data_IF_900031093066
#
_entry.id   IF_900031093066
#
_cell.length_a   1.000
_cell.length_b   1.000
_cell.length_c   1.000
_cell.angle_alpha   90.00
_cell.angle_beta   90.00
_cell.angle_gamma   90.00
#
_symmetry.space_group_name_H-M   'P 1'
#
loop_
_entity.id
_entity.type
_entity.pdbx_description
1 polymer ?
#
# COMPACT_ATOMS: atom_id res chain seq x y z
N UNK A 1 -16.65 24.13 15.99
CA UNK A 1 -16.85 22.73 15.43
C UNK A 1 -16.05 23.11 14.27
N UNK A 2 -15.76 24.12 13.45
CA UNK A 2 -14.63 23.82 12.50
C UNK A 2 -12.88 23.33 13.13
N UNK A 3 -12.45 23.53 14.59
CA UNK A 3 -11.84 22.80 14.74
C UNK A 3 -11.70 21.23 15.00
N UNK A 4 -12.63 20.84 14.92
CA UNK A 4 -12.58 19.63 14.70
C UNK A 4 -12.50 18.48 13.46
N UNK A 5 -12.87 19.39 12.36
CA UNK A 5 -12.95 18.40 11.09
C UNK A 5 -11.97 18.71 10.47
N UNK A 6 -10.90 20.22 11.17
CA UNK A 6 -9.61 20.01 10.40
C UNK A 6 -8.67 19.07 10.84
N UNK A 7 -8.79 18.75 12.11
CA UNK A 7 -8.16 17.47 12.62
C UNK A 7 -8.04 16.56 11.98
N UNK A 8 -9.80 15.97 11.64
CA UNK A 8 -10.21 14.08 11.14
C UNK A 8 -9.40 15.17 9.46
N UNK A 9 -9.41 16.00 8.72
CA UNK A 9 -8.86 16.08 7.41
C UNK A 9 -7.73 15.49 8.04
N UNK A 10 -6.82 16.24 8.44
CA UNK A 10 -5.38 16.28 8.21
C UNK A 10 -4.98 14.65 8.96
N UNK A 11 -5.41 14.15 9.35
CA UNK A 11 -5.92 12.70 10.02
C UNK A 11 -5.93 11.92 9.14
N UNK A 12 -7.15 12.22 7.77
CA UNK A 12 -7.41 10.78 7.23
C UNK A 12 -6.38 11.25 5.53
N UNK A 13 -5.52 12.21 5.52
CA UNK A 13 -4.51 12.91 4.46
C UNK A 13 -3.19 12.23 4.97
N UNK A 14 -2.77 11.81 6.29
CA UNK A 14 -1.89 11.53 6.81
C UNK A 14 -2.19 10.14 6.70
N UNK A 15 -3.47 9.50 6.83
CA UNK A 15 -3.40 7.69 6.31
C UNK A 15 -3.50 7.69 4.96
N UNK A 16 -3.61 8.26 4.36
CA UNK A 16 -3.78 8.42 2.49
C UNK A 16 -2.24 8.70 2.14
N UNK A 17 -1.45 9.25 2.61
CA UNK A 17 -0.18 9.36 2.26
C UNK A 17 0.50 8.01 2.70
N UNK A 18 0.46 7.79 3.91
CA UNK A 18 1.01 6.13 4.36
C UNK A 18 0.05 5.30 3.16
N UNK A 19 -0.95 4.79 3.15
CA UNK A 19 -1.40 4.49 1.92
C UNK A 19 -0.75 4.31 0.72
N UNK A 20 0.09 5.63 -0.24
CA UNK A 20 0.15 5.81 -1.52
C UNK A 20 1.83 5.48 -1.08
N UNK A 21 2.68 5.63 0.35
CA UNK A 21 3.93 5.18 0.44
C UNK A 21 4.34 3.88 0.47
N UNK A 22 2.83 3.02 0.72
CA UNK A 22 3.01 1.73 1.08
C UNK A 22 3.12 0.88 0.15
N UNK A 23 2.16 1.77 -1.03
CA UNK A 23 1.96 0.97 -2.42
C UNK A 23 3.27 1.27 -3.50
N UNK A 24 3.86 2.79 -3.14
CA UNK A 24 4.54 2.96 -3.79
C UNK A 24 5.91 2.15 -3.42
N UNK A 25 6.12 1.41 -2.13
CA UNK A 25 6.92 1.07 -1.67
C UNK A 25 7.14 -0.43 -1.88
N UNK A 26 5.57 -1.14 -2.07
CA UNK A 26 5.63 -2.26 -2.52
C UNK A 26 6.16 -2.37 -4.49
N UNK A 27 5.31 -1.57 -5.00
CA UNK A 27 5.60 -1.32 -6.37
C UNK A 27 7.43 -1.12 -6.66
N UNK A 28 8.11 -0.88 -5.57
CA UNK A 28 9.38 -0.88 -5.58
C UNK A 28 9.82 -2.62 -5.39
N UNK A 29 9.70 -3.08 -3.93
CA UNK A 29 9.67 -4.42 -3.91
C UNK A 29 9.63 -5.77 -4.95
N UNK A 30 8.28 -5.17 -5.94
CA UNK A 30 8.11 -6.32 -6.92
C UNK A 30 8.88 -5.79 -8.13
N UNK A 31 9.74 -4.72 -8.49
CA UNK A 31 10.65 -4.44 -8.87
C UNK A 31 12.02 -5.09 -8.88
N UNK A 32 12.32 -5.05 -7.70
CA UNK A 32 13.27 -5.56 -7.30
C UNK A 32 13.48 -6.84 -6.97
N UNK A 33 12.46 -7.74 -6.47
CA UNK A 33 11.98 -9.13 -6.78
C UNK A 33 12.22 -9.97 -7.75
N UNK A 34 11.65 -9.03 -9.26
CA UNK A 34 11.75 -9.82 -10.91
C UNK A 34 13.38 -9.24 -11.09
N UNK A 35 14.09 -8.45 -10.78
CA UNK A 35 15.27 -7.86 -11.32
C UNK A 35 16.23 -9.29 -10.57
N UNK A 36 15.90 -9.87 -8.81
CA UNK A 36 16.30 -10.89 -8.57
C UNK A 36 16.35 -12.06 -9.27
N UNK A 37 15.06 -12.34 -9.53
CA UNK A 37 14.53 -13.30 -10.61
C UNK A 37 15.11 -13.94 -12.11
N UNK A 38 15.34 -12.61 -12.50
CA UNK A 38 16.46 -12.03 -13.83
C UNK A 38 17.98 -12.29 -13.64
N UNK A 39 18.53 -12.27 -12.63
CA UNK A 39 19.80 -12.93 -12.19
C UNK A 39 20.14 -13.99 -11.87
N UNK A 40 18.92 -14.40 -10.95
CA UNK A 40 18.95 -15.89 -10.47
C UNK A 40 19.08 -17.17 -11.99
N UNK A 41 18.10 -16.48 -12.87
CA UNK A 41 18.12 -17.08 -14.05
C UNK A 41 19.21 -16.97 -15.28
N UNK A 42 19.90 -16.00 -15.14
CA UNK A 42 21.26 -15.53 -15.90
C UNK A 42 22.34 -16.01 -15.39
N UNK A 43 22.69 -16.06 -14.08
CA UNK A 43 23.97 -16.26 -13.80
C UNK A 43 23.56 -17.24 -12.19
N UNK A 44 23.03 -18.07 -12.04
CA UNK A 44 22.99 -19.15 -10.84
C UNK A 44 24.10 -19.18 -10.14
N UNK A 45 25.57 -18.49 -10.28
CA UNK A 45 26.16 -19.08 -9.42
C UNK A 45 26.81 -18.03 -8.67
N UNK A 46 26.52 -16.54 -9.14
CA UNK A 46 26.69 -15.29 -8.56
C UNK A 46 26.74 -15.34 -7.39
N UNK A 47 28.20 -14.90 -6.47
CA UNK A 47 28.65 -15.09 -4.99
C UNK A 47 28.38 -16.16 -4.61
N UNK A 48 28.53 -17.32 -5.16
CA UNK A 48 28.79 -18.31 -5.20
C UNK A 48 27.13 -19.19 -4.51
N UNK A 49 26.25 -18.12 -3.88
CA UNK A 49 25.07 -18.77 -4.22
C UNK A 49 24.22 -19.76 -5.17
N UNK A 50 24.13 -20.72 -4.27
CA UNK A 50 23.17 -21.48 -5.47
C UNK A 50 21.82 -21.18 -5.61
N UNK A 51 20.84 -21.17 -7.16
CA UNK A 51 19.60 -20.89 -7.53
C UNK A 51 18.44 -20.92 -6.44
N UNK A 52 18.60 -22.05 -5.93
CA UNK A 52 17.49 -22.29 -4.87
C UNK A 52 17.45 -21.05 -3.91
N UNK A 53 18.97 -19.94 -3.07
CA UNK A 53 18.91 -19.45 -2.36
C UNK A 53 18.41 -18.01 -2.70
N UNK A 54 18.67 -17.78 -4.19
CA UNK A 54 18.01 -16.62 -4.80
C UNK A 54 16.36 -16.86 -5.19
N UNK A 55 16.06 -17.83 -5.42
CA UNK A 55 14.54 -18.23 -5.67
C UNK A 55 13.82 -17.59 -4.25
N UNK A 56 14.37 -18.47 -3.34
CA UNK A 56 13.96 -18.00 -2.01
C UNK A 56 13.61 -16.55 -1.58
N UNK A 57 14.64 -16.27 -1.96
CA UNK A 57 14.96 -14.51 -1.62
C UNK A 57 13.75 -14.02 -2.09
N UNK A 58 13.84 -13.81 -3.61
CA UNK A 58 12.41 -13.37 -4.29
C UNK A 58 11.49 -13.65 -3.96
N UNK A 59 11.30 -14.96 -3.75
CA UNK A 59 9.69 -15.06 -2.86
C UNK A 59 9.28 -14.40 -1.90
N UNK A 60 10.43 -14.55 -0.80
CA UNK A 60 10.35 -13.75 0.62
C UNK A 60 10.10 -12.59 0.48
N UNK A 61 10.83 -11.76 -0.67
CA UNK A 61 10.83 -10.21 -0.68
C UNK A 61 9.36 -10.42 -1.37
N UNK A 62 8.85 -10.60 -2.63
CA UNK A 62 7.52 -10.72 -3.13
C UNK A 62 6.18 -10.86 -2.00
N UNK A 63 6.39 -11.64 -1.43
CA UNK A 63 5.50 -11.97 0.43
C UNK A 63 5.87 -10.67 0.79
N UNK A 64 6.99 -10.11 1.30
CA UNK A 64 6.92 -9.33 1.92
C UNK A 64 6.04 -7.59 1.25
N UNK A 65 6.51 -7.30 -0.24
CA UNK A 65 5.43 -6.36 -0.47
C UNK A 65 4.25 -6.82 -0.47
N UNK A 66 3.60 -7.57 -0.58
CA UNK A 66 2.08 -8.10 -0.53
C UNK A 66 1.56 -7.45 1.12
N UNK A 67 2.34 -8.19 1.81
CA UNK A 67 2.07 -7.61 3.34
C UNK A 67 2.45 -6.26 3.43
N UNK A 68 2.76 -5.14 2.73
CA UNK A 68 3.26 -3.95 3.33
C UNK A 68 2.18 -3.76 2.29
N UNK A 69 1.68 -3.98 1.12
CA UNK A 69 0.62 -3.39 0.24
C UNK A 69 -1.16 -3.63 1.38
N UNK A 70 -1.14 -5.05 1.76
CA UNK A 70 -2.13 -5.48 2.74
C UNK A 70 -2.55 -4.24 3.77
N UNK A 71 -1.26 -4.19 5.01
CA UNK A 71 -1.14 -3.38 6.03
C UNK A 71 -1.70 -1.81 5.44
N UNK A 72 -1.17 -1.68 4.56
CA UNK A 72 -1.08 -0.12 4.00
C UNK A 72 -2.65 0.11 3.62
N UNK A 73 -3.11 -1.06 3.14
CA UNK A 73 -5.06 -1.18 2.83
C UNK A 73 -5.70 -1.15 3.91
N UNK A 74 -5.44 -1.63 4.60
CA UNK A 74 -5.98 -2.15 6.14
C UNK A 74 -5.66 -0.67 6.86
N UNK A 75 -5.20 0.18 7.36
CA UNK A 75 -4.54 1.04 7.40
C UNK A 75 -5.36 2.56 6.69
N UNK A 76 -6.35 2.34 5.51
CA UNK A 76 -6.91 3.15 4.77
C UNK A 76 -8.50 3.34 5.48
N UNK A 77 -8.43 3.57 6.92
CA UNK A 77 -9.76 3.40 7.54
C UNK A 77 -10.24 5.09 7.85
N UNK A 78 -11.32 5.37 7.50
CA UNK A 78 -12.13 6.71 7.87
C UNK A 78 -11.57 7.23 9.45
N UNK A 79 -11.48 7.84 10.04
CA UNK A 79 -10.74 8.40 11.37
C UNK A 79 -12.10 8.78 12.65
N UNK A 80 -13.33 9.11 11.74
CA UNK A 80 -14.44 8.93 12.61
C UNK A 80 -15.23 7.52 12.83
N UNK A 81 -15.27 6.71 11.93
CA UNK A 81 -16.02 5.52 11.80
C UNK A 81 -15.44 4.17 12.04
N UNK A 82 -13.93 4.49 11.66
CA UNK A 82 -12.98 3.38 11.69
C UNK A 82 -13.17 2.70 10.49
N UNK A 83 -14.36 2.49 9.90
CA UNK A 83 -14.98 2.05 8.35
C UNK A 83 -13.21 2.26 7.16
N UNK A 84 -13.16 1.32 6.43
CA UNK A 84 -12.36 1.16 5.00
C UNK A 84 -13.06 1.87 4.30
N UNK A 85 -12.55 2.77 3.44
CA UNK A 85 -13.31 3.51 2.65
C UNK A 85 -13.74 3.05 1.87
N UNK A 86 -14.51 2.04 1.25
CA UNK A 86 -14.63 1.54 -0.37
C UNK A 86 -15.66 2.39 -1.13
N UNK A 87 -15.10 2.51 -2.24
CA UNK A 87 -15.89 3.36 -3.07
C UNK A 87 -15.34 3.13 -4.64
N UNK A 88 -16.52 2.79 -5.68
CA UNK A 88 -16.22 3.07 -6.75
C UNK A 88 -14.83 3.18 -7.99
N UNK A 89 -14.08 3.43 -7.53
CA UNK A 89 -13.18 4.59 -8.21
C UNK A 89 -12.43 3.05 -8.98
N UNK A 90 -12.59 3.22 -10.74
CA UNK A 90 -12.67 1.96 -11.40
C UNK A 90 -10.93 1.88 -11.69
N UNK A 91 -10.05 2.69 -10.50
CA UNK A 91 -8.40 2.63 -11.15
C UNK A 91 -8.02 2.21 -9.45
N UNK A 92 -8.43 1.93 -8.72
CA UNK A 92 -8.07 1.96 -7.30
C UNK A 92 -8.49 1.04 -6.50
N UNK A 93 -8.36 -0.43 -6.81
CA UNK A 93 -8.59 -1.54 -6.00
C UNK A 93 -9.86 -1.38 -4.81
N UNK A 94 -11.26 -0.89 -5.47
CA UNK A 94 -12.49 -0.10 -4.94
C UNK A 94 -12.24 0.65 -3.46
N UNK A 95 -11.44 1.68 -3.76
CA UNK A 95 -11.31 2.61 -2.55
C UNK A 95 -10.91 4.13 -3.29
N UNK A 96 -11.90 4.93 -2.76
CA UNK A 96 -11.58 6.06 -2.90
C UNK A 96 -10.72 6.87 -2.32
N UNK A 97 -9.88 7.77 -3.37
CA UNK A 97 -8.43 8.43 -2.77
C UNK A 97 -9.16 9.90 -2.43
N UNK A 98 -10.02 10.29 -2.99
CA UNK A 98 -10.45 11.65 -2.65
C UNK A 98 -11.63 11.88 -2.65
N UNK A 99 -12.45 11.14 -1.30
CA UNK A 99 -13.65 11.51 -1.08
C UNK A 99 -13.73 12.59 -0.76
N UNK A 100 -14.97 13.63 -0.86
CA UNK A 100 -14.90 14.64 -0.30
C UNK A 100 -15.82 14.41 1.24
N UNK A 101 -16.25 13.19 1.36
CA UNK A 101 -17.06 12.96 2.53
C UNK A 101 -17.14 10.98 2.32
N UNK A 102 -17.19 10.89 4.04
CA UNK A 102 -16.96 8.95 4.18
C UNK A 102 -18.27 8.87 3.31
N UNK A 103 -18.31 7.92 2.79
CA UNK A 103 -19.51 6.96 2.39
C UNK A 103 -20.56 6.41 3.29
N UNK A 104 -19.59 5.96 4.30
CA UNK A 104 -20.18 5.24 5.49
C UNK A 104 -21.25 6.08 6.58
N UNK A 105 -20.23 6.92 6.89
CA UNK A 105 -20.79 7.66 7.85
C UNK A 105 -21.17 9.24 7.69
N UNK A 106 -20.85 10.15 6.43
CA UNK A 106 -21.22 11.00 5.96
C UNK A 106 -20.12 12.24 6.63
N UNK A 107 -18.84 11.67 6.68
CA UNK A 107 -18.08 12.50 8.13
C UNK A 107 -17.22 13.39 6.39
N UNK A 108 -17.00 14.16 7.21
CA UNK A 108 -16.34 15.96 5.78
C UNK A 108 -14.91 15.22 6.10
N UNK A 109 -13.83 14.75 4.88
CA UNK A 109 -12.68 14.35 4.42
C UNK A 109 -11.66 15.41 3.38
N UNK A 110 -12.40 16.19 3.17
CA UNK A 110 -12.04 17.18 2.05
C UNK A 110 -12.22 18.80 2.75
N UNK A 111 -11.70 19.85 2.29
CA UNK A 111 -11.69 20.97 2.64
C UNK A 111 -12.93 21.71 2.27
#
# INVERSE_FOLDING_TARGET
MRHSDDRVIREFERRRKRLMLNFGFTLICFILGLVIIQIADTSPGLLGIGRRWWMAAAVAQLFAGVIMAVTGFLQYRCPVCDQIIRGHDKYYFGVLLKPGKCPECGARLEE
#
